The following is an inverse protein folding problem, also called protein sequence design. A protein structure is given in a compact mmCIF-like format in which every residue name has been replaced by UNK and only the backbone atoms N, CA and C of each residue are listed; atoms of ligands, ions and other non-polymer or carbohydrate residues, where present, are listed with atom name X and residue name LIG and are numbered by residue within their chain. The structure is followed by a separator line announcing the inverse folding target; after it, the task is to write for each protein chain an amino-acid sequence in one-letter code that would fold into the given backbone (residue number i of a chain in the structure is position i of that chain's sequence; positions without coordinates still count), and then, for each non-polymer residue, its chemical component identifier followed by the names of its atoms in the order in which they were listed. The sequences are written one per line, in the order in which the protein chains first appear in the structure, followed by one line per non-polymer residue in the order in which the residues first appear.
data_IF_944380860477
#
_entry.id   IF_944380860477
#
_cell.length_a   1.000
_cell.length_b   1.000
_cell.length_c   1.000
_cell.angle_alpha   90.00
_cell.angle_beta   90.00
_cell.angle_gamma   90.00
#
_symmetry.space_group_name_H-M   'P 1'
#
loop_
_entity.id
_entity.type
_entity.pdbx_description
1 polymer ?
#
# COMPACT_ATOMS: atom_id res chain seq x y z
N UNK A 1 15.04 7.08 5.25
CA UNK A 1 14.82 7.00 5.99
C UNK A 1 14.17 5.47 6.06
N UNK A 2 13.85 4.44 6.19
CA UNK A 2 13.70 3.58 6.45
C UNK A 2 12.85 3.13 7.83
N UNK A 3 11.14 2.88 7.84
CA UNK A 3 9.65 2.35 8.45
C UNK A 3 9.92 1.17 8.80
N UNK A 4 9.56 0.70 9.91
CA UNK A 4 8.45 -0.89 9.93
C UNK A 4 7.24 -0.53 9.53
N UNK A 5 6.50 -1.18 8.29
CA UNK A 5 5.05 -1.25 8.19
C UNK A 5 3.86 -1.57 9.49
N UNK A 6 4.56 -2.49 10.58
CA UNK A 6 3.94 -2.40 11.52
C UNK A 6 3.59 -1.01 12.51
N UNK A 7 4.12 -0.02 12.34
CA UNK A 7 4.41 1.50 12.70
C UNK A 7 3.20 1.90 12.43
N UNK A 8 2.84 1.79 11.04
CA UNK A 8 1.77 1.97 10.24
C UNK A 8 0.55 1.49 10.32
N UNK A 9 -0.03 -0.07 10.32
CA UNK A 9 -0.52 -0.84 10.97
C UNK A 9 -0.80 -0.41 12.16
N UNK A 10 -0.28 0.00 13.39
CA UNK A 10 -0.81 0.51 14.73
C UNK A 10 -1.42 2.31 14.88
N UNK A 11 -0.98 2.76 13.58
CA UNK A 11 -1.78 4.12 13.30
C UNK A 11 -2.59 4.24 12.82
N UNK A 12 -2.88 3.06 12.10
CA UNK A 12 -4.38 2.82 11.35
C UNK A 12 -5.54 2.59 12.12
N UNK A 13 -4.94 1.86 13.14
CA UNK A 13 -5.55 1.32 13.94
C UNK A 13 -6.01 1.99 15.41
N UNK A 14 -5.19 3.34 15.19
CA UNK A 14 -5.80 4.38 15.99
C UNK A 14 -6.15 5.50 15.57
N UNK A 15 -6.46 5.35 14.45
CA UNK A 15 -6.98 6.77 13.45
C UNK A 15 -7.68 5.71 12.20
N UNK A 16 -9.05 5.70 12.31
CA UNK A 16 -9.89 5.22 11.50
C UNK A 16 -10.46 5.28 9.69
N UNK A 17 -9.75 6.59 9.86
CA UNK A 17 -9.31 7.78 8.78
C UNK A 17 -8.09 7.64 7.98
N UNK A 18 -7.23 6.28 8.61
CA UNK A 18 -6.08 6.15 7.80
C UNK A 18 -6.06 5.03 7.14
N UNK A 19 -5.68 5.09 6.14
CA UNK A 19 -5.47 3.37 5.35
C UNK A 19 -3.96 3.28 5.00
N UNK A 20 -2.98 2.24 5.27
CA UNK A 20 -1.95 2.10 4.56
C UNK A 20 -1.79 0.83 3.65
N UNK A 21 -0.97 0.89 2.67
CA UNK A 21 -0.82 -0.62 2.00
C UNK A 21 0.90 0.16 1.97
N UNK A 22 1.29 -1.40 1.76
CA UNK A 22 2.77 -1.75 1.51
C UNK A 22 2.63 -2.29 -0.22
N UNK A 23 3.52 -1.65 -0.92
CA UNK A 23 4.15 -2.03 -2.42
C UNK A 23 5.41 -1.98 -3.06
N UNK A 24 5.77 -3.34 -3.20
CA UNK A 24 7.60 -2.81 -3.70
C UNK A 24 8.00 -1.96 -2.65
N UNK A 25 8.40 -2.76 -1.46
CA UNK A 25 9.20 -1.92 -0.38
C UNK A 25 8.92 -0.29 0.46
N UNK A 26 7.80 0.52 -0.48
CA UNK A 26 6.96 1.52 -0.21
C UNK A 26 5.70 1.33 0.66
N UNK A 27 5.81 2.19 1.71
CA UNK A 27 4.33 2.44 2.32
C UNK A 27 3.74 3.54 1.90
N UNK A 28 2.31 3.59 1.24
CA UNK A 28 1.16 4.15 0.72
C UNK A 28 -0.02 4.55 1.56
N UNK A 29 -0.33 5.45 1.87
CA UNK A 29 -0.96 6.51 2.44
C UNK A 29 -2.40 6.40 1.32
N UNK A 30 -3.17 5.22 1.44
CA UNK A 30 -4.51 5.31 0.48
C UNK A 30 -5.60 5.66 0.97
N UNK A 31 -5.88 6.74 2.30
CA UNK A 31 -6.97 7.43 2.91
C UNK A 31 -7.83 7.64 2.19
N UNK A 32 -6.82 8.73 1.35
CA UNK A 32 -7.87 9.90 0.02
C UNK A 32 -7.89 9.25 -1.49
N UNK A 33 -7.32 8.38 -1.71
CA UNK A 33 -7.72 7.38 -2.74
C UNK A 33 -8.73 6.56 -2.98
N UNK A 34 -8.88 5.65 -2.05
CA UNK A 34 -9.48 4.30 -1.93
C UNK A 34 -10.99 4.09 -2.21
N UNK A 35 -11.59 5.48 -2.59
CA UNK A 35 -12.76 5.86 -3.06
C UNK A 35 -13.04 6.12 -4.82
N UNK A 36 -11.46 6.50 -4.91
CA UNK A 36 -11.33 7.04 -6.55
C UNK A 36 -10.41 6.18 -7.20
N UNK A 37 -11.00 4.94 -6.83
CA UNK A 37 -9.87 3.27 -7.16
C UNK A 37 -11.19 3.23 -8.50
N UNK A 38 -10.32 3.27 -9.79
CA UNK A 38 -11.35 3.32 -10.90
C UNK A 38 -11.70 1.78 -11.05
N UNK A 39 -10.99 0.02 -10.53
CA UNK A 39 -11.96 -0.69 -10.12
C UNK A 39 -12.76 -1.00 -8.44
N UNK A 40 -13.01 -0.02 -8.04
CA UNK A 40 -13.81 0.23 -7.17
C UNK A 40 -12.91 -0.11 -5.79
N UNK A 41 -13.45 0.89 -4.32
CA UNK A 41 -12.90 0.77 -3.47
C UNK A 41 -12.73 -0.43 -2.72
N UNK A 42 -13.41 -1.73 -2.87
CA UNK A 42 -13.55 -2.80 -2.44
C UNK A 42 -12.29 -3.41 -2.38
N UNK A 43 -11.67 -3.46 -3.55
CA UNK A 43 -10.24 -4.43 -4.25
C UNK A 43 -9.16 -3.58 -2.94
N UNK A 44 -9.39 -2.39 -2.69
CA UNK A 44 -8.08 -1.63 -1.86
C UNK A 44 -8.16 -2.41 -0.62
N UNK A 45 -9.67 -2.34 0.25
CA UNK A 45 -9.98 -2.52 1.52
C UNK A 45 -9.58 -3.79 1.71
N UNK A 46 -9.52 -5.04 0.52
CA UNK A 46 -8.65 -6.23 1.07
C UNK A 46 -7.28 -6.41 1.41
N UNK A 47 -6.44 -5.56 0.73
CA UNK A 47 -5.09 -4.84 0.96
C UNK A 47 -4.56 -3.86 2.37
N UNK A 48 -5.76 -2.95 2.81
CA UNK A 48 -5.66 -2.33 3.93
C UNK A 48 -4.91 -3.07 5.22
N UNK A 49 -3.77 -2.43 5.34
CA UNK A 49 -2.25 -2.89 6.38
C UNK A 49 -1.88 -4.61 5.61
N UNK A 50 -2.08 -4.67 4.04
CA UNK A 50 -1.10 -5.65 3.88
C UNK A 50 -0.46 -5.63 2.56
N UNK A 51 0.69 -6.33 2.27
CA UNK A 51 1.43 -6.21 1.04
C UNK A 51 0.15 -6.58 -0.04
N UNK A 52 -0.07 -5.50 -1.05
CA UNK A 52 -0.41 -5.18 -2.23
C UNK A 52 0.01 -5.56 -3.38
N UNK A 53 1.84 -5.56 -3.49
CA UNK A 53 2.65 -6.07 -4.43
C UNK A 53 1.98 -7.11 -6.06
N UNK A 54 1.72 -8.01 -5.64
CA UNK A 54 1.09 -8.60 -5.97
C UNK A 54 -0.32 -8.37 -6.65
N UNK A 55 -1.12 -7.95 -6.02
CA UNK A 55 -2.83 -7.27 -6.62
C UNK A 55 -1.92 -5.92 -7.80
N UNK A 56 -0.94 -5.17 -6.84
CA UNK A 56 -0.92 -3.97 -7.79
C UNK A 56 0.26 -4.65 -9.77
N UNK A 57 1.06 -5.40 -9.48
CA UNK A 57 1.61 -6.03 -10.42
C UNK A 57 1.40 -7.54 -11.34
N UNK A 58 0.14 -7.97 -10.51
CA UNK A 58 -0.04 -9.46 -11.27
C UNK A 58 -0.55 -8.88 -12.35
N UNK A 59 -1.09 -10.01 -13.33
CA UNK A 59 -1.21 -10.17 -14.81
C UNK A 59 -2.57 -9.98 -15.24
N UNK A 60 -3.54 -10.15 -13.97
CA UNK A 60 -4.69 -9.31 -14.59
C UNK A 60 -4.64 -8.04 -14.25
N UNK A 61 -4.20 -7.04 -13.11
CA UNK A 61 -4.18 -6.09 -12.64
C UNK A 61 -3.20 -5.27 -12.63
N UNK A 62 -2.47 -5.09 -13.86
CA UNK A 62 -0.95 -4.73 -14.03
C UNK A 62 -0.74 -3.18 -14.13
N UNK A 63 -0.98 -2.10 -13.68
CA UNK A 63 -0.96 -0.68 -14.07
C UNK A 63 -0.10 -0.31 -14.55
N UNK A 64 -0.17 0.38 -15.23
CA UNK A 64 0.42 1.16 -16.38
C UNK A 64 0.57 2.74 -15.66
N UNK A 65 1.33 3.44 -16.36
CA UNK A 65 2.41 4.61 -16.09
C UNK A 65 1.36 5.28 -15.15
N UNK A 66 0.12 5.22 -15.70
CA UNK A 66 -1.08 6.58 -14.79
C UNK A 66 -1.16 5.94 -13.03
N UNK A 67 -1.41 4.79 -13.01
CA UNK A 67 -1.19 3.50 -11.79
C UNK A 67 -0.28 3.93 -10.90
N UNK A 68 0.96 4.12 -11.94
CA UNK A 68 2.45 3.79 -10.97
C UNK A 68 2.74 5.61 -10.51
N UNK A 69 2.60 6.55 -11.35
CA UNK A 69 2.43 7.92 -11.37
C UNK A 69 1.54 8.61 -9.69
N UNK A 70 0.02 8.13 -9.93
CA UNK A 70 -0.68 8.09 -8.85
C UNK A 70 -0.25 7.56 -7.60
N UNK A 71 0.52 6.06 -7.97
CA UNK A 71 1.08 5.32 -6.42
C UNK A 71 2.39 6.28 -6.08
N UNK A 72 3.09 6.70 -6.75
CA UNK A 72 4.15 7.83 -6.09
C UNK A 72 4.02 8.65 -5.83
N UNK A 73 2.84 9.48 -5.77
CA UNK A 73 2.21 10.75 -5.05
C UNK A 73 1.35 10.45 -4.09
N UNK A 74 1.02 8.82 -3.76
CA UNK A 74 0.88 8.44 -2.12
C UNK A 74 1.77 7.83 -1.23
N UNK A 75 3.38 7.58 -1.65
CA UNK A 75 4.54 7.49 -1.07
C UNK A 75 4.88 7.97 0.19
N UNK A 76 4.36 7.71 1.60
CA UNK A 76 5.00 7.77 2.95
C UNK A 76 5.98 7.78 3.55
N UNK A 77 6.83 6.58 3.30
CA UNK A 77 7.97 5.99 3.54
C UNK A 77 8.28 4.71 2.98
N UNK A 78 9.76 4.43 2.67
CA UNK A 78 10.31 3.17 2.32
C UNK A 78 10.45 2.29 3.92
N UNK A 79 9.72 1.10 3.35
CA UNK A 79 9.41 -0.05 4.10
C UNK A 79 10.73 -0.44 4.16
N UNK A 80 11.54 -0.56 5.64
CA UNK A 80 12.72 -1.26 6.01
C UNK A 80 11.79 -2.62 6.09
N UNK A 81 13.33 -3.18 5.49
CA UNK A 81 13.39 -5.13 5.12
C UNK A 81 12.96 -5.59 6.98
N UNK A 82 11.80 -6.06 6.68
CA UNK A 82 11.73 -6.79 8.01
C UNK A 82 12.04 -8.31 7.82
N UNK A 83 13.32 -8.41 8.28
CA UNK A 83 13.69 -9.93 8.00
C UNK A 83 12.93 -10.77 7.44
N UNK A 84 13.39 -11.14 6.34
CA UNK A 84 12.97 -11.96 5.20
C UNK A 84 13.99 -13.22 5.37
N UNK A 85 13.72 -14.19 6.45
CA UNK A 85 14.14 -15.69 6.75
C UNK A 85 13.13 -16.09 6.03
N UNK A 86 12.31 -16.43 5.04
CA UNK A 86 12.37 -17.95 4.59
C UNK A 86 12.62 -18.58 3.60
N UNK A 87 13.58 -19.41 3.56
CA UNK A 87 14.05 -20.65 2.84
C UNK A 87 12.81 -21.35 2.65
#
# INVERSE_FOLDING_TARGET
MERKFEEYQELSKKNDSRVYVSIASCIHDVSNFIDSHSNGQAIIKVYVDKDAIVAFYGSVHHHGTSGHNILAMMRVAVASPSFRIST
#
